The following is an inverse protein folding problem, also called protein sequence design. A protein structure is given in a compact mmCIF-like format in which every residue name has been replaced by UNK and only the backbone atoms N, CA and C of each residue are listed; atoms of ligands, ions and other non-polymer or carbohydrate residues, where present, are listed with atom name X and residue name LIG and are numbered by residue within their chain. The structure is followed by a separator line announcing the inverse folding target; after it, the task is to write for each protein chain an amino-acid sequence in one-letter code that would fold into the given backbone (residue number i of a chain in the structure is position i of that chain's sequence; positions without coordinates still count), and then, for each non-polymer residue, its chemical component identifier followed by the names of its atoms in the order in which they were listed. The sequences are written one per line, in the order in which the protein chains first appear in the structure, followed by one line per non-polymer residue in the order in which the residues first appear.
data_IF_463015789771
#
_entry.id   IF_463015789771
#
_cell.length_a   1.000
_cell.length_b   1.000
_cell.length_c   1.000
_cell.angle_alpha   90.00
_cell.angle_beta   90.00
_cell.angle_gamma   90.00
#
_symmetry.space_group_name_H-M   'P 1'
#
loop_
_entity.id
_entity.type
_entity.pdbx_description
1 polymer ?
#
# COMPACT_ATOMS: atom_id res chain seq x y z
N UNK A 1 12.51 69.20 15.93
CA UNK A 1 12.98 68.91 17.39
C UNK A 1 12.68 67.85 17.71
N UNK A 2 14.17 67.05 17.99
CA UNK A 2 15.13 67.12 18.38
C UNK A 2 15.00 66.55 20.04
N UNK A 3 14.88 65.58 20.02
CA UNK A 3 15.98 65.42 22.10
C UNK A 3 15.97 63.51 22.04
N UNK A 4 17.02 62.39 21.67
CA UNK A 4 17.65 62.63 21.87
C UNK A 4 17.30 62.05 23.61
N UNK A 5 17.83 60.58 24.01
CA UNK A 5 18.65 59.45 24.64
C UNK A 5 17.72 59.32 25.92
N UNK A 6 18.09 58.06 26.43
CA UNK A 6 19.38 57.50 26.81
C UNK A 6 19.06 56.13 26.88
N UNK A 7 20.19 55.53 26.81
CA UNK A 7 20.37 53.94 26.89
C UNK A 7 20.46 53.19 28.55
N UNK A 8 19.60 52.00 28.80
CA UNK A 8 19.88 51.30 30.16
C UNK A 8 19.80 49.74 29.92
N UNK A 9 21.23 49.60 29.48
CA UNK A 9 21.50 47.67 29.21
C UNK A 9 21.33 47.85 31.28
N UNK A 10 20.32 46.50 31.51
CA UNK A 10 20.38 45.84 32.34
C UNK A 10 20.48 43.96 32.15
N UNK A 11 21.81 43.81 32.22
CA UNK A 11 22.27 42.24 32.32
C UNK A 11 21.82 41.81 33.03
N UNK A 12 20.82 40.44 32.95
CA UNK A 12 20.70 39.68 33.87
C UNK A 12 21.18 38.21 33.68
N UNK A 13 22.21 38.00 33.78
CA UNK A 13 22.83 36.20 33.77
C UNK A 13 22.00 35.76 34.92
N UNK A 14 21.45 34.56 34.49
CA UNK A 14 20.86 33.27 35.47
C UNK A 14 20.88 32.21 34.65
N UNK A 15 22.59 31.17 34.96
CA UNK A 15 22.91 30.96 35.04
C UNK A 15 22.51 29.67 36.15
N UNK A 16 21.16 28.33 35.65
CA UNK A 16 21.31 27.41 36.75
C UNK A 16 20.21 26.64 35.90
N UNK A 17 20.34 25.13 35.63
CA UNK A 17 20.76 24.65 36.02
C UNK A 17 21.63 23.04 35.20
N UNK A 18 22.72 22.69 35.26
CA UNK A 18 22.92 20.76 34.87
C UNK A 18 22.41 19.96 35.45
N UNK A 19 21.47 19.49 34.68
CA UNK A 19 19.99 17.96 35.29
C UNK A 19 20.09 17.14 33.65
N UNK A 20 20.88 16.15 33.58
CA UNK A 20 20.01 15.34 32.36
C UNK A 20 21.02 14.88 31.02
N UNK A 21 21.76 14.91 30.75
CA UNK A 21 22.63 14.23 30.41
C UNK A 21 22.21 12.68 30.17
N UNK A 22 21.09 12.42 29.54
CA UNK A 22 20.56 11.35 29.49
C UNK A 22 22.10 10.72 28.54
N UNK A 23 22.79 9.59 28.90
CA UNK A 23 23.80 9.06 28.19
C UNK A 23 22.87 8.02 27.02
N UNK A 24 22.59 8.52 25.82
CA UNK A 24 21.48 7.96 24.82
C UNK A 24 23.31 7.35 24.44
N UNK A 25 22.94 6.11 24.46
CA UNK A 25 24.27 5.27 24.21
C UNK A 25 24.19 5.28 22.64
N UNK A 26 24.94 5.97 21.75
CA UNK A 26 24.60 5.57 20.27
C UNK A 26 24.28 4.44 19.41
N UNK A 27 24.67 3.72 20.04
CA UNK A 27 24.81 2.10 19.51
C UNK A 27 23.64 1.46 19.44
N UNK A 28 22.79 2.04 20.82
CA UNK A 28 21.27 1.60 21.43
C UNK A 28 20.49 2.36 20.35
N UNK A 29 20.74 3.40 19.91
CA UNK A 29 19.27 4.40 19.40
C UNK A 29 19.84 4.31 17.45
N UNK A 30 20.85 3.63 17.42
CA UNK A 30 21.10 3.30 15.87
C UNK A 30 20.54 2.06 15.80
N UNK A 31 20.62 1.21 16.56
CA UNK A 31 20.02 -0.26 16.49
C UNK A 31 18.78 -0.83 16.93
N UNK A 32 17.71 0.85 17.84
CA UNK A 32 16.52 0.66 17.54
C UNK A 32 15.82 1.47 15.98
N UNK A 33 16.77 2.46 15.44
CA UNK A 33 16.42 3.20 14.42
C UNK A 33 16.46 2.06 13.12
N UNK A 34 17.84 1.09 13.02
CA UNK A 34 17.77 0.33 12.16
C UNK A 34 16.52 -0.72 12.38
N UNK A 35 16.19 -1.40 13.40
CA UNK A 35 15.18 -1.60 13.46
C UNK A 35 13.63 -1.41 13.15
N UNK A 36 13.92 0.07 13.36
CA UNK A 36 12.20 0.44 13.08
C UNK A 36 11.85 0.89 11.50
N UNK A 37 13.17 0.92 10.55
CA UNK A 37 12.71 1.42 9.35
C UNK A 37 12.25 0.41 8.65
N UNK A 38 12.97 -0.66 8.21
CA UNK A 38 11.92 -1.58 8.06
C UNK A 38 10.56 -1.86 8.25
N UNK A 39 10.40 -1.80 8.96
CA UNK A 39 9.10 -2.00 9.98
C UNK A 39 7.89 -1.15 9.61
N UNK A 40 8.60 0.24 8.95
CA UNK A 40 8.14 1.33 8.71
C UNK A 40 7.86 1.16 7.29
N UNK A 41 8.37 0.53 6.48
CA UNK A 41 8.48 0.94 5.12
C UNK A 41 7.66 -0.60 5.01
N UNK A 42 7.32 -1.58 5.55
CA UNK A 42 6.04 -2.66 5.47
C UNK A 42 4.85 -1.92 6.02
N UNK A 43 5.02 -0.92 6.82
CA UNK A 43 3.85 -0.46 7.25
C UNK A 43 3.40 0.31 6.04
N UNK A 44 4.20 0.90 5.94
CA UNK A 44 3.63 2.01 4.14
C UNK A 44 3.12 1.16 3.42
N UNK A 45 3.66 -0.19 2.96
CA UNK A 45 3.42 -0.90 2.00
C UNK A 45 1.83 -1.30 2.41
N UNK A 46 2.06 -2.28 3.43
CA UNK A 46 0.79 -2.43 3.55
C UNK A 46 -0.89 -1.24 4.61
N UNK A 47 -0.15 -0.57 4.16
CA UNK A 47 -1.40 1.00 4.21
C UNK A 47 -1.69 1.37 2.81
N UNK A 48 -0.58 1.37 1.98
CA UNK A 48 -1.32 1.48 0.74
C UNK A 48 -1.87 0.34 -0.21
N UNK A 49 -1.68 -0.84 0.44
CA UNK A 49 -2.21 -1.84 -0.20
C UNK A 49 -3.99 -1.67 0.08
N UNK A 50 -3.67 -1.41 1.50
CA UNK A 50 -5.12 -1.04 2.03
C UNK A 50 -6.12 0.15 1.62
N UNK A 51 -5.45 0.88 0.83
CA UNK A 51 -6.14 1.87 0.47
C UNK A 51 -6.70 1.79 -1.24
N UNK A 52 -5.87 0.45 -1.79
CA UNK A 52 -6.44 -0.17 -3.13
C UNK A 52 -7.92 -1.20 -2.81
N UNK A 53 -8.30 -1.79 -1.66
CA UNK A 53 -9.34 -2.13 -1.21
C UNK A 53 -10.03 -1.32 -0.29
N UNK A 54 -10.28 0.18 -0.26
CA UNK A 54 -10.79 0.81 0.00
C UNK A 54 -11.69 1.25 -1.03
N UNK A 55 -13.13 0.60 -1.30
CA UNK A 55 -14.07 0.97 -2.35
C UNK A 55 -15.29 0.69 -2.04
N UNK A 56 -15.81 1.60 -2.41
CA UNK A 56 -17.10 2.22 -2.19
C UNK A 56 -18.11 0.64 -2.57
N UNK A 57 -17.70 0.03 -3.65
CA UNK A 57 -18.60 -1.33 -3.96
C UNK A 57 -17.96 -2.28 -3.05
N UNK A 58 -18.89 -3.22 -2.90
CA UNK A 58 -18.54 -4.85 -2.11
C UNK A 58 -17.17 -5.35 -3.12
N UNK A 59 -16.75 -6.19 -2.24
CA UNK A 59 -15.95 -7.24 -3.15
C UNK A 59 -16.65 -8.23 -3.78
N UNK A 60 -16.47 -8.83 -5.16
CA UNK A 60 -17.31 -10.31 -5.30
C UNK A 60 -16.58 -11.24 -4.53
N UNK A 61 -17.42 -11.95 -4.14
CA UNK A 61 -16.79 -13.55 -3.56
C UNK A 61 -16.82 -14.60 -4.24
N UNK A 62 -16.03 -15.26 -5.10
CA UNK A 62 -16.02 -16.26 -5.42
C UNK A 62 -16.79 -17.70 -4.30
N UNK A 63 -17.84 -18.37 -4.84
CA UNK A 63 -17.98 -19.58 -4.31
C UNK A 63 -16.61 -20.93 -4.95
N UNK A 64 -15.55 -21.19 -4.25
CA UNK A 64 -14.96 -22.25 -4.90
C UNK A 64 -15.58 -23.43 -5.53
N UNK A 65 -15.54 -24.40 -6.59
CA UNK A 65 -16.25 -24.95 -7.30
C UNK A 65 -16.37 -26.60 -6.10
N UNK A 66 -15.23 -26.59 -4.95
CA UNK A 66 -15.74 -27.58 -4.36
C UNK A 66 -16.29 -27.35 -3.30
N UNK A 67 -16.38 -25.58 -2.84
CA UNK A 67 -17.82 -25.54 -1.81
C UNK A 67 -18.85 -25.50 -2.79
N UNK A 68 -19.53 -24.92 -3.96
CA UNK A 68 -20.47 -25.39 -4.42
C UNK A 68 -21.24 -26.65 -4.56
N UNK A 69 -20.15 -27.86 -5.11
CA UNK A 69 -20.31 -29.12 -4.83
C UNK A 69 -20.73 -29.65 -3.56
N UNK A 70 -20.34 -29.62 -2.32
CA UNK A 70 -20.60 -30.01 -0.82
C UNK A 70 -21.96 -29.06 -0.18
N UNK A 71 -22.57 -28.23 -0.83
CA UNK A 71 -23.21 -27.05 -0.23
C UNK A 71 -23.02 -26.85 1.07
N UNK A 72 -21.52 -26.30 1.20
CA UNK A 72 -20.89 -25.65 2.31
C UNK A 72 -20.71 -24.53 2.31
N UNK A 73 -20.80 -23.72 0.95
CA UNK A 73 -20.46 -22.36 0.86
C UNK A 73 -21.20 -21.53 1.83
N UNK A 74 -20.38 -20.54 1.94
CA UNK A 74 -21.23 -19.05 2.80
C UNK A 74 -21.39 -18.41 1.62
N UNK A 75 -21.94 -17.38 2.07
CA UNK A 75 -23.26 -16.13 1.17
C UNK A 75 -21.92 -15.38 0.28
N UNK A 76 -22.38 -16.26 -1.47
CA UNK A 76 -21.55 -15.18 -2.23
C UNK A 76 -21.68 -14.29 -2.78
N UNK A 77 -21.31 -13.13 -3.00
CA UNK A 77 -21.18 -11.86 -3.92
C UNK A 77 -21.21 -12.08 -5.18
N UNK A 78 -22.35 -12.17 -6.16
CA UNK A 78 -21.64 -12.21 -7.66
C UNK A 78 -21.11 -10.98 -8.15
N UNK A 79 -20.48 -10.98 -9.22
CA UNK A 79 -20.24 -9.60 -9.88
C UNK A 79 -21.31 -8.54 -10.14
N UNK A 80 -22.49 -9.66 -10.60
CA UNK A 80 -23.61 -8.34 -10.98
C UNK A 80 -24.25 -7.88 -9.76
N UNK A 81 -24.45 -8.40 -8.54
CA UNK A 81 -24.92 -8.34 -7.75
C UNK A 81 -23.55 -7.05 -6.68
N UNK A 82 -22.89 -6.67 -6.78
CA UNK A 82 -21.79 -6.37 -6.02
C UNK A 82 -21.88 -4.74 -6.92
N UNK A 83 -22.10 -5.08 -8.18
CA UNK A 83 -22.48 -3.89 -9.28
C UNK A 83 -23.71 -3.12 -8.76
N UNK A 84 -24.97 -4.30 -8.96
CA UNK A 84 -26.06 -3.50 -8.53
C UNK A 84 -26.46 -2.69 -7.25
N UNK A 85 -25.85 -3.18 -6.39
CA UNK A 85 -25.39 -2.67 -4.89
C UNK A 85 -25.07 -1.22 -5.15
N UNK A 86 -23.85 -1.27 -5.50
CA UNK A 86 -22.93 -0.06 -6.02
C UNK A 86 -23.78 0.94 -6.78
N UNK A 87 -24.29 0.47 -8.11
CA UNK A 87 -25.14 1.54 -9.25
C UNK A 87 -26.51 1.77 -8.20
N UNK A 88 -27.29 0.94 -7.29
CA UNK A 88 -28.41 1.45 -6.48
C UNK A 88 -27.72 2.70 -5.56
N UNK A 89 -26.58 2.31 -4.66
CA UNK A 89 -26.34 3.64 -3.97
C UNK A 89 -26.11 5.06 -4.71
N UNK A 90 -25.54 5.04 -6.14
CA UNK A 90 -25.15 6.29 -6.63
C UNK A 90 -26.54 6.42 -7.69
N UNK A 91 -27.65 5.46 -8.03
CA UNK A 91 -28.54 6.06 -8.80
C UNK A 91 -29.40 7.27 -8.63
N UNK A 92 -29.80 7.52 -7.29
CA UNK A 92 -30.23 8.80 -6.71
C UNK A 92 -29.47 9.95 -7.31
N UNK A 93 -28.33 9.64 -7.28
CA UNK A 93 -27.95 10.97 -8.15
C UNK A 93 -28.31 11.27 -9.72
N UNK A 94 -28.10 12.70 -10.09
CA UNK A 94 -28.40 13.11 -11.07
C UNK A 94 -27.28 13.26 -12.07
N UNK A 95 -26.27 12.96 -11.29
CA UNK A 95 -24.56 12.48 -12.17
C UNK A 95 -24.01 11.21 -11.59
N UNK A 96 -24.61 9.92 -12.10
CA UNK A 96 -24.23 8.67 -11.22
C UNK A 96 -22.68 7.88 -11.95
N UNK A 97 -23.13 7.86 -13.44
CA UNK A 97 -22.01 8.30 -14.24
C UNK A 97 -20.96 8.88 -13.72
N UNK A 98 -21.07 9.87 -13.32
CA UNK A 98 -20.05 10.73 -12.88
C UNK A 98 -19.40 10.58 -11.70
N UNK A 99 -20.46 10.01 -10.28
CA UNK A 99 -19.75 9.20 -9.37
C UNK A 99 -18.79 8.08 -9.53
N UNK A 100 -19.63 7.04 -10.68
CA UNK A 100 -18.51 6.31 -10.86
C UNK A 100 -17.70 6.02 -11.26
N UNK A 101 -17.19 7.31 -12.54
CA UNK A 101 -15.98 7.63 -13.19
C UNK A 101 -15.02 8.42 -11.67
N UNK A 102 -15.30 9.32 -10.91
CA UNK A 102 -14.90 9.87 -9.97
C UNK A 102 -14.01 8.41 -8.75
N UNK A 103 -14.77 7.53 -8.51
CA UNK A 103 -14.86 6.54 -7.79
C UNK A 103 -13.67 5.88 -8.19
N UNK A 104 -13.49 5.37 -9.81
CA UNK A 104 -12.66 4.63 -10.35
C UNK A 104 -11.34 4.89 -10.45
N UNK A 105 -11.53 6.61 -10.61
CA UNK A 105 -9.82 7.45 -10.90
C UNK A 105 -9.67 7.55 -9.06
N UNK A 106 -10.12 7.50 -8.22
CA UNK A 106 -9.87 7.39 -7.13
C UNK A 106 -9.09 6.41 -6.58
N UNK A 107 -9.89 4.79 -6.83
CA UNK A 107 -8.97 3.86 -6.70
C UNK A 107 -8.10 3.56 -7.47
N UNK A 108 -7.90 3.81 -8.68
CA UNK A 108 -6.62 4.19 -9.71
C UNK A 108 -5.45 4.70 -9.30
N UNK A 109 -5.80 6.06 -8.47
CA UNK A 109 -4.68 7.09 -7.75
C UNK A 109 -4.28 6.19 -6.54
N UNK A 110 -5.15 5.21 -5.43
CA UNK A 110 -4.50 4.22 -5.17
C UNK A 110 -3.83 3.13 -5.46
N UNK A 111 -3.78 2.78 -5.92
CA UNK A 111 -2.80 1.74 -7.11
C UNK A 111 -1.79 2.12 -7.59
N UNK A 112 -1.69 3.74 -8.54
CA UNK A 112 -0.60 4.28 -8.47
C UNK A 112 0.57 4.69 -6.86
N UNK A 113 -0.12 5.15 -6.00
CA UNK A 113 0.58 5.52 -4.55
C UNK A 113 1.16 4.20 -4.06
N UNK A 114 0.97 3.09 -4.30
CA UNK A 114 1.39 1.12 -3.93
C UNK A 114 2.04 1.27 -4.65
N UNK A 115 1.91 1.31 -6.39
CA UNK A 115 2.92 1.42 -7.11
C UNK A 115 4.13 2.34 -6.73
N UNK A 116 4.66 3.11 -6.36
CA UNK A 116 5.48 3.94 -5.48
C UNK A 116 5.92 3.16 -4.23
N UNK A 117 5.29 2.99 -3.28
CA UNK A 117 5.61 2.51 -2.08
C UNK A 117 5.97 1.32 -2.54
N UNK A 118 5.76 0.57 -3.02
CA UNK A 118 6.27 -0.83 -3.53
C UNK A 118 8.04 -0.97 -4.34
N UNK A 119 7.86 0.11 -5.26
CA UNK A 119 9.42 0.53 -5.40
C UNK A 119 10.06 1.18 -4.51
N UNK A 120 9.90 1.78 -3.60
CA UNK A 120 10.75 2.41 -2.53
C UNK A 120 10.96 1.56 -1.60
N UNK A 121 10.04 0.32 -1.30
CA UNK A 121 9.97 -1.02 -0.71
C UNK A 121 11.34 -1.95 -0.70
N UNK A 122 11.45 -1.66 -2.02
CA UNK A 122 12.96 -2.61 -2.89
C UNK A 122 13.96 -2.28 -2.28
N UNK A 123 14.06 -1.05 -1.78
CA UNK A 123 15.74 -0.40 -1.64
C UNK A 123 15.71 -0.60 0.41
N UNK A 124 14.53 -1.26 0.94
CA UNK A 124 14.33 -2.01 2.23
C UNK A 124 15.72 -2.48 2.73
N UNK A 125 16.20 -2.45 3.78
CA UNK A 125 17.36 -2.94 4.83
C UNK A 125 16.79 -4.81 4.38
N UNK A 126 15.61 -5.04 4.26
CA UNK A 126 14.78 -5.86 4.49
C UNK A 126 13.93 -6.45 3.44
N UNK A 127 13.67 -7.58 2.40
CA UNK A 127 12.87 -7.41 1.80
C UNK A 127 12.35 -9.17 1.89
N UNK A 128 11.32 -8.92 1.94
CA UNK A 128 10.50 -10.82 2.26
C UNK A 128 9.37 -11.02 1.58
N UNK A 129 9.07 -12.41 1.22
CA UNK A 129 8.33 -12.99 0.29
C UNK A 129 6.56 -12.09 1.18
N UNK A 130 6.32 -11.56 2.26
CA UNK A 130 5.04 -11.36 2.73
C UNK A 130 5.22 -9.80 1.28
N UNK A 131 6.05 -9.08 1.92
CA UNK A 131 5.85 -7.92 0.92
C UNK A 131 5.64 -8.34 -0.60
N UNK A 132 5.91 -9.38 -1.18
CA UNK A 132 5.53 -9.38 -2.63
C UNK A 132 4.21 -10.39 -2.92
N UNK A 133 3.84 -11.19 -1.66
CA UNK A 133 2.07 -11.27 -1.47
C UNK A 133 0.98 -10.10 -1.33
N UNK A 134 1.28 -9.02 0.14
CA UNK A 134 0.77 -7.70 -0.23
C UNK A 134 0.47 -7.09 -1.35
N UNK A 135 1.34 -7.10 -2.44
CA UNK A 135 1.36 -6.76 -3.36
C UNK A 135 0.69 -7.28 -4.96
N UNK A 136 0.92 -8.60 -4.45
CA UNK A 136 0.01 -9.73 -5.39
C UNK A 136 -1.68 -9.62 -5.41
N UNK A 137 -2.16 -9.70 -3.86
CA UNK A 137 -2.93 -9.28 -3.40
C UNK A 137 -3.55 -8.11 -3.48
N UNK A 138 -3.23 -7.13 -3.65
CA UNK A 138 -3.51 -5.72 -4.14
C UNK A 138 -3.80 -5.78 -5.47
N UNK A 139 -2.95 -6.64 -6.73
CA UNK A 139 -3.38 -6.42 -7.99
C UNK A 139 -4.70 -7.80 -7.93
N UNK A 140 -4.84 -8.40 -7.32
CA UNK A 140 -6.03 -9.22 -7.27
C UNK A 140 -7.06 -8.33 -7.32
N UNK A 141 -7.53 -7.80 -6.25
CA UNK A 141 -8.10 -6.63 -5.48
C UNK A 141 -8.27 -5.87 -7.02
N UNK A 142 -7.31 -5.26 -7.48
CA UNK A 142 -7.03 -4.20 -8.62
C UNK A 142 -8.42 -4.55 -9.79
N UNK A 143 -7.81 -6.15 -10.05
CA UNK A 143 -8.56 -7.07 -11.13
C UNK A 143 -9.87 -6.88 -11.03
N UNK A 144 -10.68 -7.34 -9.56
CA UNK A 144 -11.96 -7.25 -8.78
C UNK A 144 -12.74 -5.68 -9.21
N UNK A 145 -11.99 -4.84 -8.84
CA UNK A 145 -12.46 -3.51 -8.96
C UNK A 145 -13.04 -3.26 -10.17
N UNK A 146 -11.89 -3.45 -10.92
CA UNK A 146 -12.25 -3.60 -12.30
C UNK A 146 -13.02 -4.00 -13.19
N UNK A 147 -13.40 -5.11 -12.56
CA UNK A 147 -14.38 -6.09 -13.25
C UNK A 147 -15.98 -5.30 -12.82
N UNK A 148 -16.05 -4.74 -11.24
CA UNK A 148 -17.02 -4.30 -10.70
C UNK A 148 -17.50 -2.33 -11.39
N UNK A 149 -16.61 -2.23 -11.78
CA UNK A 149 -16.57 -0.52 -12.10
C UNK A 149 -16.76 -0.57 -13.77
N UNK A 150 -16.67 -1.75 -14.59
CA UNK A 150 -17.34 -2.26 -15.79
C UNK A 150 -18.96 -2.84 -15.90
N UNK A 151 -19.03 -3.47 -14.75
CA UNK A 151 -20.67 -4.07 -14.76
C UNK A 151 -21.39 -2.64 -14.21
N UNK A 152 -20.93 -2.13 -13.70
CA UNK A 152 -21.99 -0.71 -13.16
C UNK A 152 -21.75 0.40 -14.23
N UNK A 153 -20.65 0.51 -14.73
CA UNK A 153 -21.13 1.01 -16.37
C UNK A 153 -21.85 0.54 -17.14
N UNK A 154 -22.05 -0.27 -17.61
CA UNK A 154 -22.82 -1.17 -18.19
C UNK A 154 -24.02 -1.32 -17.43
N UNK A 155 -24.75 -1.26 -16.47
CA UNK A 155 -25.89 -1.58 -15.90
C UNK A 155 -26.14 0.26 -15.58
N UNK A 156 -25.42 0.86 -15.61
CA UNK A 156 -25.82 2.27 -15.99
C UNK A 156 -26.26 2.49 -16.86
N UNK A 157 -25.84 2.11 -18.28
CA UNK A 157 -26.37 2.08 -19.71
C UNK A 157 -27.63 1.67 -20.20
N UNK A 158 -27.83 0.28 -19.22
CA UNK A 158 -28.94 0.03 -19.29
C UNK A 158 -30.16 0.63 -18.66
N UNK A 159 -29.95 1.39 -17.44
CA UNK A 159 -31.10 2.18 -17.04
C UNK A 159 -31.02 3.54 -17.48
N UNK A 160 -30.81 3.48 -18.77
CA UNK A 160 -30.87 4.89 -19.54
C UNK A 160 -30.31 5.84 -18.74
N UNK A 161 -29.45 5.88 -18.23
CA UNK A 161 -28.16 6.91 -17.65
C UNK A 161 -27.36 7.44 -18.80
N UNK A 162 -26.90 8.47 -18.94
CA UNK A 162 -26.18 9.19 -19.51
C UNK A 162 -24.59 8.08 -19.67
N UNK A 163 -24.34 7.36 -19.93
CA UNK A 163 -22.97 6.93 -20.20
C UNK A 163 -21.93 7.40 -21.39
N UNK A 164 -20.63 7.63 -21.38
CA UNK A 164 -19.60 7.69 -21.80
C UNK A 164 -18.75 6.21 -22.44
N UNK A 165 -18.57 5.80 -23.69
CA UNK A 165 -18.08 4.89 -23.96
C UNK A 165 -16.60 4.93 -24.12
N UNK A 166 -15.94 5.95 -24.22
CA UNK A 166 -14.92 6.55 -24.58
C UNK A 166 -13.88 7.01 -23.13
N UNK A 167 -14.71 7.04 -22.18
CA UNK A 167 -14.42 7.17 -20.89
C UNK A 167 -14.43 6.18 -20.20
N UNK A 168 -15.00 4.70 -20.16
CA UNK A 168 -15.08 3.38 -19.84
C UNK A 168 -13.73 3.20 -20.22
N UNK A 169 -13.30 3.11 -21.65
CA UNK A 169 -12.53 2.19 -22.51
C UNK A 169 -11.08 3.07 -21.71
N UNK A 170 -11.06 4.35 -21.59
CA UNK A 170 -9.84 4.74 -20.71
C UNK A 170 -10.16 4.59 -19.74
N UNK A 171 -10.94 4.44 -18.74
CA UNK A 171 -10.30 3.72 -17.05
C UNK A 171 -10.45 2.06 -17.70
N UNK A 172 -10.76 1.44 -18.24
CA UNK A 172 -10.40 0.16 -18.47
C UNK A 172 -8.53 0.21 -18.83
N UNK A 173 -8.34 1.18 -20.14
CA UNK A 173 -7.13 1.05 -20.32
C UNK A 173 -6.37 1.51 -18.74
N UNK A 174 -6.69 2.59 -18.21
CA UNK A 174 -6.05 2.66 -17.03
C UNK A 174 -5.43 2.05 -15.82
N UNK A 175 -7.07 0.72 -15.64
CA UNK A 175 -6.94 -0.35 -14.67
C UNK A 175 -5.64 -1.24 -15.77
N UNK A 176 -5.68 -1.70 -16.35
CA UNK A 176 -4.63 -2.57 -17.30
C UNK A 176 -3.43 -2.13 -16.81
N UNK A 177 -2.89 -1.00 -16.93
CA UNK A 177 -1.95 -0.29 -16.96
C UNK A 177 -1.03 -0.43 -15.31
N UNK A 178 -2.35 -0.08 -14.06
CA UNK A 178 -2.18 0.02 -12.93
C UNK A 178 -1.74 -1.53 -12.40
N UNK A 179 -2.63 -2.17 -12.99
CA UNK A 179 -2.58 -3.79 -12.92
C UNK A 179 -0.89 -4.66 -13.52
N UNK A 180 -0.38 -3.94 -14.55
CA UNK A 180 0.58 -4.11 -14.89
C UNK A 180 1.98 -3.57 -14.58
N UNK A 181 2.07 -2.70 -14.00
CA UNK A 181 2.88 -1.61 -13.05
C UNK A 181 3.00 -2.22 -12.04
N UNK A 182 1.95 -2.76 -11.47
CA UNK A 182 1.85 -3.88 -10.28
C UNK A 182 2.87 -4.63 -10.00
N UNK A 183 2.55 -5.46 -11.37
CA UNK A 183 3.09 -7.28 -11.61
C UNK A 183 4.52 -6.64 -11.86
N UNK A 184 5.15 -5.64 -12.32
CA UNK A 184 6.82 -4.85 -12.14
C UNK A 184 7.09 -5.40 -11.02
N UNK A 185 6.18 -4.11 -10.14
CA UNK A 185 6.60 -3.89 -8.99
C UNK A 185 6.76 -5.15 -8.12
N UNK A 186 5.77 -6.36 -8.16
CA UNK A 186 5.95 -7.16 -7.15
C UNK A 186 6.77 -8.47 -7.70
N UNK A 187 7.29 -8.39 -9.20
CA UNK A 187 8.69 -8.94 -9.59
C UNK A 187 9.86 -8.27 -9.33
N UNK A 188 9.72 -7.30 -9.25
CA UNK A 188 11.47 -6.07 -9.18
C UNK A 188 11.65 -6.49 -6.96
N UNK A 189 10.48 -6.86 -6.35
CA UNK A 189 10.65 -7.53 -5.28
C UNK A 189 10.86 -8.79 -5.27
N UNK A 190 10.50 -9.51 -5.95
CA UNK A 190 11.05 -10.92 -5.82
C UNK A 190 12.26 -11.26 -6.47
N UNK A 191 12.62 -10.69 -7.41
CA UNK A 191 14.67 -10.21 -7.89
C UNK A 191 14.75 -10.32 -6.46
N UNK A 192 14.99 -8.90 -5.26
CA UNK A 192 15.34 -8.63 -4.56
C UNK A 192 15.46 -9.32 -3.28
N UNK A 193 14.47 -10.51 -3.33
CA UNK A 193 14.16 -11.06 -2.27
C UNK A 193 15.20 -12.72 -2.45
N UNK A 194 15.22 -13.00 -3.83
CA UNK A 194 15.87 -13.65 -4.25
C UNK A 194 17.77 -13.72 -4.40
N UNK A 195 17.84 -12.01 -4.77
CA UNK A 195 19.25 -11.97 -4.37
C UNK A 195 19.62 -11.98 -2.64
N UNK A 196 18.95 -11.41 -2.27
CA UNK A 196 18.99 -11.45 -0.59
C UNK A 196 19.71 -12.59 0.23
N UNK A 197 19.07 -13.57 -0.64
CA UNK A 197 18.75 -14.93 0.02
C UNK A 197 20.05 -15.81 -0.54
N UNK A 198 20.54 -15.51 -1.94
CA UNK A 198 21.92 -15.59 -2.83
C UNK A 198 22.89 -15.17 -1.80
N UNK A 199 22.96 -14.03 -1.71
CA UNK A 199 24.32 -13.10 -0.96
C UNK A 199 24.39 -14.11 0.99
N UNK A 200 23.16 -14.40 1.57
CA UNK A 200 23.19 -14.66 2.64
C UNK A 200 23.66 -16.24 2.60
N UNK A 201 24.04 -16.84 1.85
CA UNK A 201 24.18 -18.45 1.75
C UNK A 201 25.98 -18.78 1.17
N UNK A 202 26.53 -17.65 0.52
CA UNK A 202 27.79 -17.51 0.26
C UNK A 202 28.42 -16.77 1.36
N UNK A 203 27.98 -16.65 2.67
CA UNK A 203 28.94 -16.68 3.53
C UNK A 203 29.63 -17.59 4.04
N UNK A 204 31.27 -18.17 4.14
CA UNK A 204 31.12 -19.38 5.03
C UNK A 204 31.42 -19.04 6.46
N UNK A 205 30.62 -20.31 6.86
CA UNK A 205 30.56 -20.17 8.62
C UNK A 205 31.79 -20.28 8.96
N UNK A 206 32.81 -19.11 9.92
CA UNK A 206 33.64 -19.10 10.61
C UNK A 206 33.70 -20.55 11.52
N UNK A 207 34.66 -21.20 11.40
CA UNK A 207 35.13 -23.16 11.26
C UNK A 207 35.22 -22.35 12.69
N UNK A 208 34.95 -23.11 14.10
CA UNK A 208 35.07 -22.95 14.73
C UNK A 208 35.78 -24.39 15.83
N UNK A 209 37.24 -23.49 14.70
CA UNK A 209 38.70 -24.73 14.86
C UNK A 209 38.70 -24.86 16.89
N UNK A 210 37.89 -25.43 17.59
CA UNK A 210 37.89 -26.19 18.69
C UNK A 210 39.56 -26.77 18.58
N UNK A 211 40.43 -26.71 19.24
CA UNK A 211 41.81 -26.66 19.38
C UNK A 211 41.84 -27.35 21.16
N UNK A 212 41.42 -28.84 20.80
CA UNK A 212 41.40 -29.77 22.13
C UNK A 212 42.89 -29.83 22.24
N UNK A 213 43.47 -29.05 23.44
CA UNK A 213 45.24 -28.70 24.37
C UNK A 213 44.71 -30.21 25.33
N UNK A 214 45.34 -31.69 24.46
CA UNK A 214 45.51 -32.83 24.97
C UNK A 214 46.75 -32.40 26.03
N UNK A 215 46.43 -32.37 27.41
CA UNK A 215 47.78 -32.49 28.71
C UNK A 215 48.56 -33.12 28.58
#
# INVERSE_FOLDING_TARGET
MLSKRSVGVLLVLTSFAVLGACAVNPVQSQNLAVAEAPVAERGALISAARSVEATPWRRPIGISLVARITGTGGESVSLDAAAGEYVDTISHSPNSFNHLVSDAYSNLASAERLGVVALETKSASRVTGNDIGVVEEAIRVLRENRRVVLAAAKQLGNDNAATDEAVIKKINGAYSSAIKMLGKRADALAERVEFDRSMNVAKPRPSTRNLVTTK
#
